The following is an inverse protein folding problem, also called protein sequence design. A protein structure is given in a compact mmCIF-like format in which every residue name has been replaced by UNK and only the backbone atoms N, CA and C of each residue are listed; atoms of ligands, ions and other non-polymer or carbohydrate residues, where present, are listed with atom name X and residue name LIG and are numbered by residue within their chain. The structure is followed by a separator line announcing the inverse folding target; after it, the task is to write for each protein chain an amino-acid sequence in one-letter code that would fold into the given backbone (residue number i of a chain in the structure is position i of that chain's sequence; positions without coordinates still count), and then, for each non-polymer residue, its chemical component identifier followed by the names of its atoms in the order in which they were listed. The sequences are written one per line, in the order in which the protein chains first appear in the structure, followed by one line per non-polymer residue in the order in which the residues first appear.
data_IF_217841239933
#
_entry.id   IF_217841239933
#
_cell.length_a   1.000
_cell.length_b   1.000
_cell.length_c   1.000
_cell.angle_alpha   90.00
_cell.angle_beta   90.00
_cell.angle_gamma   90.00
#
_symmetry.space_group_name_H-M   'P 1'
#
loop_
_entity.id
_entity.type
_entity.pdbx_description
1 polymer ?
#
# COMPACT_ATOMS: atom_id res chain seq x y z
N UNK A 1 67.88 -46.05 -47.57
CA UNK A 1 66.76 -47.28 -47.49
C UNK A 1 65.52 -46.58 -46.52
N UNK A 2 64.65 -45.83 -47.18
CA UNK A 2 63.39 -45.94 -46.67
C UNK A 2 62.95 -44.61 -45.20
N UNK A 3 62.60 -43.86 -46.46
CA UNK A 3 61.07 -43.51 -45.94
C UNK A 3 60.95 -41.89 -45.34
N UNK A 4 60.65 -41.12 -45.79
CA UNK A 4 58.75 -40.67 -45.64
C UNK A 4 58.10 -40.73 -44.40
N UNK A 5 57.70 -39.47 -43.54
CA UNK A 5 56.55 -38.67 -43.83
C UNK A 5 55.84 -38.08 -42.84
N UNK A 6 56.05 -36.19 -43.20
CA UNK A 6 55.56 -35.17 -42.14
C UNK A 6 53.90 -35.85 -41.53
N UNK A 7 53.80 -35.09 -41.00
CA UNK A 7 51.88 -34.90 -40.33
C UNK A 7 52.40 -34.24 -39.56
N UNK A 8 51.72 -32.93 -39.74
CA UNK A 8 52.05 -31.99 -38.93
C UNK A 8 50.37 -31.65 -37.87
N UNK A 9 50.66 -31.83 -36.60
CA UNK A 9 49.50 -31.65 -35.55
C UNK A 9 48.98 -30.37 -35.02
N UNK A 10 47.83 -30.45 -35.98
CA UNK A 10 46.77 -29.13 -35.03
C UNK A 10 47.12 -28.67 -33.86
N UNK A 11 47.03 -27.35 -33.53
CA UNK A 11 46.87 -27.16 -32.44
C UNK A 11 45.24 -26.66 -32.32
N UNK A 12 44.28 -27.57 -31.48
CA UNK A 12 42.97 -27.16 -31.27
C UNK A 12 43.28 -26.18 -30.06
N UNK A 13 42.68 -25.13 -30.46
CA UNK A 13 42.46 -23.95 -30.00
C UNK A 13 41.30 -24.25 -29.06
N UNK A 14 40.71 -24.57 -28.22
CA UNK A 14 39.56 -24.65 -27.40
C UNK A 14 39.40 -23.12 -26.88
N UNK A 15 38.53 -22.66 -27.46
CA UNK A 15 38.00 -21.07 -27.39
C UNK A 15 36.51 -21.53 -26.19
N UNK A 16 37.46 -20.99 -24.86
CA UNK A 16 36.23 -21.13 -23.69
C UNK A 16 35.46 -19.59 -24.08
N UNK A 17 34.29 -19.80 -24.91
CA UNK A 17 33.46 -19.08 -25.01
C UNK A 17 32.59 -18.50 -23.14
N UNK A 18 32.74 -17.64 -22.67
CA UNK A 18 32.81 -17.22 -21.36
C UNK A 18 31.08 -16.01 -21.73
N UNK A 19 30.54 -17.04 -21.72
CA UNK A 19 28.59 -16.48 -21.78
C UNK A 19 28.61 -15.33 -20.51
N UNK A 20 29.05 -14.28 -20.79
CA UNK A 20 28.66 -13.18 -19.66
C UNK A 20 27.11 -13.21 -20.27
N UNK A 21 26.21 -13.70 -19.25
CA UNK A 21 25.07 -13.66 -18.59
C UNK A 21 24.55 -12.01 -18.54
N UNK A 22 24.65 -11.19 -18.95
CA UNK A 22 24.22 -10.02 -18.67
C UNK A 22 23.38 -10.32 -16.84
N UNK A 23 24.54 -9.64 -15.78
CA UNK A 23 23.47 -9.47 -14.40
C UNK A 23 22.37 -8.92 -14.76
N UNK A 24 21.44 -8.91 -14.44
CA UNK A 24 20.31 -8.07 -14.41
C UNK A 24 20.35 -7.61 -13.43
N UNK A 25 21.34 -5.88 -13.57
CA UNK A 25 21.04 -5.26 -12.57
C UNK A 25 19.47 -4.97 -12.10
N UNK A 26 19.45 -4.91 -10.82
CA UNK A 26 17.85 -4.86 -9.98
C UNK A 26 17.58 -3.39 -10.77
N UNK A 27 16.92 -3.37 -11.19
CA UNK A 27 16.32 -2.11 -11.81
C UNK A 27 15.81 -1.57 -10.55
N UNK A 28 16.42 -0.38 -9.93
CA UNK A 28 16.31 0.35 -8.82
C UNK A 28 15.03 1.29 -8.92
N UNK A 29 14.63 1.25 -10.30
CA UNK A 29 13.26 1.96 -10.58
C UNK A 29 12.71 1.24 -11.97
N UNK A 30 11.44 0.27 -11.31
CA UNK A 30 10.67 -0.16 -12.13
C UNK A 30 9.96 1.12 -12.72
N UNK A 31 9.49 0.72 -13.69
CA UNK A 31 8.25 1.42 -15.04
C UNK A 31 7.53 0.02 -15.08
N UNK A 32 6.17 0.00 -14.77
CA UNK A 32 4.96 -0.30 -15.31
C UNK A 32 3.97 0.31 -16.53
N UNK A 33 4.06 -0.57 -17.57
CA UNK A 33 2.86 -0.04 -18.14
C UNK A 33 1.84 -0.56 -17.28
N UNK A 34 0.42 0.30 -17.96
CA UNK A 34 -0.57 0.43 -17.31
C UNK A 34 -1.58 -0.42 -18.26
N UNK A 35 -2.57 -1.62 -17.76
CA UNK A 35 -3.31 -2.43 -17.84
C UNK A 35 -4.26 -2.62 -16.84
N UNK A 36 -6.04 -2.45 -17.42
CA UNK A 36 -6.92 -2.87 -16.26
C UNK A 36 -6.77 -4.08 -16.00
N UNK A 37 -6.84 -4.24 -14.91
CA UNK A 37 -7.62 -5.34 -13.99
C UNK A 37 -5.97 -5.87 -14.00
N UNK A 38 -4.70 -5.86 -14.46
CA UNK A 38 -3.60 -6.42 -13.74
C UNK A 38 -3.10 -6.20 -12.88
N UNK A 39 -2.23 -7.25 -12.00
CA UNK A 39 -1.87 -7.34 -10.65
C UNK A 39 -0.47 -7.03 -10.76
N UNK A 40 0.11 -6.09 -10.52
CA UNK A 40 1.47 -5.02 -10.36
C UNK A 40 2.11 -5.94 -9.16
N UNK A 41 3.33 -6.48 -9.06
CA UNK A 41 4.35 -6.82 -8.03
C UNK A 41 5.29 -5.92 -8.00
N UNK A 42 5.00 -5.67 -6.07
CA UNK A 42 5.93 -4.62 -5.68
C UNK A 42 6.85 -5.10 -4.71
N UNK A 43 7.79 -5.25 -5.20
CA UNK A 43 9.21 -5.99 -4.32
C UNK A 43 10.05 -4.40 -3.27
N UNK A 44 9.65 -4.70 -1.93
CA UNK A 44 9.83 -3.90 -0.97
C UNK A 44 11.03 -4.65 -0.23
N UNK A 45 11.81 -3.98 0.65
CA UNK A 45 12.59 -4.32 1.92
C UNK A 45 12.54 -4.03 3.02
N UNK A 46 13.07 -4.51 4.31
CA UNK A 46 12.91 -4.35 5.31
C UNK A 46 13.43 -2.76 5.56
N UNK A 47 13.37 -2.30 6.19
CA UNK A 47 14.42 -0.71 6.70
C UNK A 47 14.10 0.10 4.87
N UNK A 48 13.48 -0.49 4.28
CA UNK A 48 13.53 0.45 2.70
C UNK A 48 12.29 1.22 2.48
N UNK A 49 12.24 2.28 2.26
CA UNK A 49 11.01 2.39 1.44
C UNK A 49 10.88 2.26 0.12
N UNK A 50 9.50 1.88 -0.10
CA UNK A 50 9.42 1.56 -1.95
C UNK A 50 8.30 2.76 -1.98
N UNK A 51 8.69 3.91 -3.29
CA UNK A 51 7.76 4.77 -3.76
C UNK A 51 7.08 4.01 -5.14
N UNK A 52 5.59 4.15 -4.67
CA UNK A 52 4.99 4.21 -5.97
C UNK A 52 4.44 5.41 -6.32
N UNK A 53 4.60 5.96 -7.34
CA UNK A 53 4.52 6.87 -8.22
C UNK A 53 3.31 6.69 -9.30
N UNK A 54 1.90 7.06 -8.92
CA UNK A 54 0.68 6.99 -10.30
C UNK A 54 1.28 8.20 -11.43
N UNK A 55 0.09 8.64 -12.46
CA UNK A 55 0.13 9.99 -12.73
C UNK A 55 -0.39 10.91 -12.04
N UNK A 56 0.14 12.14 -12.09
CA UNK A 56 -0.01 13.43 -11.73
C UNK A 56 -1.63 13.56 -11.92
N UNK A 57 -2.37 13.04 -12.89
CA UNK A 57 -3.43 13.60 -13.57
C UNK A 57 -4.10 12.40 -12.72
N UNK A 58 -3.72 11.43 -12.25
CA UNK A 58 -4.89 10.74 -11.30
C UNK A 58 -5.50 11.05 -9.82
N UNK A 59 -6.66 11.40 -10.22
CA UNK A 59 -7.43 12.20 -8.68
C UNK A 59 -7.76 10.42 -7.88
N UNK A 60 -6.77 9.90 -6.88
CA UNK A 60 -7.20 8.67 -6.12
C UNK A 60 -8.03 9.55 -5.10
N UNK A 61 -9.17 8.29 -5.45
CA UNK A 61 -10.45 8.54 -4.62
C UNK A 61 -10.35 7.54 -3.08
N UNK A 62 -9.77 6.29 -3.18
CA UNK A 62 -9.27 5.82 -2.34
C UNK A 62 -8.61 4.76 -2.35
N UNK A 63 -8.30 3.93 -1.17
CA UNK A 63 -7.05 2.96 -1.61
C UNK A 63 -7.47 2.25 0.18
N UNK A 64 -6.59 0.85 -0.20
CA UNK A 64 -7.13 -0.23 1.11
C UNK A 64 -6.04 -1.36 0.96
N UNK A 65 -5.41 -1.88 1.80
CA UNK A 65 -4.22 -3.24 1.81
C UNK A 65 -5.15 -4.64 3.41
N UNK A 66 -4.25 -5.65 2.26
CA UNK A 66 -5.28 -6.36 3.33
C UNK A 66 -4.75 -6.58 4.62
N UNK A 67 -2.77 -6.58 4.66
CA UNK A 67 -2.67 -6.56 6.17
C UNK A 67 -2.01 -5.21 6.67
N UNK A 68 -2.97 -3.89 7.20
CA UNK A 68 -2.43 -2.76 7.49
C UNK A 68 -1.31 -2.85 8.50
N UNK A 69 -1.20 -4.08 9.43
CA UNK A 69 -0.92 -3.92 10.48
C UNK A 69 1.20 -4.32 10.62
N UNK A 70 1.35 -4.86 9.05
CA UNK A 70 2.79 -5.42 8.65
C UNK A 70 3.22 -4.26 7.95
N UNK A 71 2.33 -3.25 7.57
CA UNK A 71 3.05 -2.20 6.54
C UNK A 71 2.67 -1.08 7.12
N UNK A 72 4.08 0.14 7.14
CA UNK A 72 3.47 1.41 7.24
C UNK A 72 4.03 2.41 6.06
N UNK A 73 2.36 2.54 5.92
CA UNK A 73 2.13 3.19 4.56
C UNK A 73 1.53 4.77 4.54
N UNK A 74 1.91 5.29 3.61
CA UNK A 74 1.46 6.80 3.64
C UNK A 74 1.31 7.04 2.25
N UNK A 75 0.70 8.84 1.88
CA UNK A 75 0.31 8.95 0.91
C UNK A 75 0.55 10.55 1.17
N UNK A 76 1.35 11.17 -0.32
CA UNK A 76 1.25 12.64 -0.67
C UNK A 76 1.02 12.98 -1.81
N UNK A 77 -0.48 13.58 -2.16
CA UNK A 77 -0.86 13.68 -3.87
C UNK A 77 -0.83 12.03 -4.65
N UNK A 78 -0.07 11.97 -5.70
CA UNK A 78 0.01 10.76 -6.45
C UNK A 78 1.13 9.86 -5.73
N UNK A 79 1.65 9.96 -4.96
CA UNK A 79 3.24 9.30 -4.10
C UNK A 79 2.81 8.28 -3.16
N UNK A 80 2.79 7.05 -3.48
CA UNK A 80 2.61 5.97 -2.24
C UNK A 80 3.59 5.95 -1.52
N UNK A 81 4.36 5.85 -0.42
CA UNK A 81 5.36 5.14 0.20
C UNK A 81 4.66 4.23 1.25
N UNK A 82 5.59 2.93 0.58
CA UNK A 82 5.81 1.44 1.42
C UNK A 82 6.60 1.15 1.98
N UNK A 83 6.70 0.63 3.35
CA UNK A 83 7.71 -0.12 4.01
C UNK A 83 7.01 -1.03 4.91
N UNK A 84 7.95 -2.13 4.94
CA UNK A 84 7.12 -3.60 5.55
C UNK A 84 7.49 -2.99 6.82
N UNK A 85 6.86 -3.72 8.02
CA UNK A 85 7.58 -3.61 9.21
C UNK A 85 7.40 -5.20 9.68
N UNK A 86 7.51 -6.16 9.10
CA UNK A 86 7.92 -7.58 9.28
C UNK A 86 8.35 -8.35 8.17
N UNK A 87 8.53 -9.76 8.43
CA UNK A 87 8.79 -10.59 7.19
C UNK A 87 8.26 -11.02 6.38
N UNK A 88 6.91 -11.45 6.87
CA UNK A 88 5.59 -12.37 6.50
C UNK A 88 4.88 -11.42 6.38
N UNK A 89 5.02 -10.51 5.71
CA UNK A 89 3.86 -9.59 5.65
C UNK A 89 3.16 -9.47 4.43
N UNK A 90 3.85 -10.17 3.31
CA UNK A 90 2.82 -10.27 2.07
C UNK A 90 1.39 -10.18 1.98
N UNK A 91 1.36 -8.96 0.85
CA UNK A 91 -0.55 -8.77 1.20
C UNK A 91 -0.93 -7.88 -0.03
N UNK A 92 -2.24 -7.81 -0.25
CA UNK A 92 -1.90 -7.04 -1.66
C UNK A 92 -2.71 -5.83 -1.07
N UNK A 93 -2.68 -4.80 -2.26
CA UNK A 93 -3.33 -3.32 -1.98
C UNK A 93 -3.74 -3.05 -2.89
N UNK A 94 -5.11 -2.09 -2.86
CA UNK A 94 -5.82 -1.82 -3.77
C UNK A 94 -5.74 -0.56 -3.86
N UNK A 95 -5.57 0.54 -5.39
CA UNK A 95 -5.87 1.78 -5.45
C UNK A 95 -7.09 2.33 -6.39
N UNK A 96 -7.75 3.30 -5.84
CA UNK A 96 -9.01 3.53 -6.75
C UNK A 96 -8.74 4.97 -6.86
N UNK A 97 -8.68 5.04 -8.61
CA UNK A 97 -8.52 6.49 -8.64
C UNK A 97 -9.78 6.82 -9.55
N UNK A 98 -10.34 7.52 -10.11
CA UNK A 98 -11.59 8.70 -11.01
C UNK A 98 -11.11 7.68 -12.30
N UNK A 99 -10.41 7.63 -12.55
CA UNK A 99 -10.35 6.78 -14.25
C UNK A 99 -9.70 5.45 -14.34
N UNK A 100 -8.98 4.76 -13.15
CA UNK A 100 -7.87 3.59 -13.48
C UNK A 100 -8.36 2.64 -11.77
N UNK A 101 -7.82 1.82 -11.95
CA UNK A 101 -7.93 1.13 -10.67
C UNK A 101 -6.36 0.10 -10.61
N UNK A 102 -5.85 -0.11 -9.60
CA UNK A 102 -4.72 -0.81 -9.76
C UNK A 102 -5.09 -1.74 -8.49
N UNK A 103 -4.14 -2.93 -8.80
CA UNK A 103 -4.21 -4.51 -8.12
C UNK A 103 -2.41 -4.45 -8.05
N UNK A 104 -1.76 -3.86 -6.65
CA UNK A 104 -0.55 -4.34 -6.08
C UNK A 104 -0.57 -5.12 -5.23
N UNK A 105 0.69 -6.38 -5.64
CA UNK A 105 0.81 -7.38 -4.78
C UNK A 105 1.96 -7.30 -4.22
N UNK A 106 2.05 -6.81 -2.87
CA UNK A 106 3.37 -6.50 -2.13
C UNK A 106 4.11 -7.46 -1.45
N UNK A 107 5.07 -7.50 -2.12
CA UNK A 107 6.07 -8.71 -1.77
C UNK A 107 7.51 -8.16 -0.82
N UNK A 108 7.96 -8.68 0.56
CA UNK A 108 8.47 -8.53 0.80
C UNK A 108 10.40 -9.63 0.48
N UNK A 109 11.02 -8.62 -0.09
CA UNK A 109 12.33 -9.73 -0.92
C UNK A 109 13.48 -10.15 -0.70
N UNK A 110 13.83 -8.17 0.66
CA UNK A 110 15.25 -8.70 1.14
C UNK A 110 14.90 -7.79 2.64
N UNK A 111 15.50 -9.18 3.35
CA UNK A 111 14.80 -9.37 5.36
C UNK A 111 16.11 -8.62 6.09
N UNK A 112 17.56 -9.06 5.49
CA UNK A 112 18.19 -9.55 6.12
C UNK A 112 19.65 -8.76 6.20
N UNK A 113 19.42 -8.14 5.15
CA UNK A 113 20.90 -6.96 4.28
C UNK A 113 21.21 -6.14 5.47
N UNK A 114 22.84 -6.63 5.30
CA UNK A 114 23.75 -5.48 5.87
C UNK A 114 24.51 -3.97 5.00
N UNK A 115 24.19 -4.44 3.94
CA UNK A 115 24.59 -3.05 2.92
C UNK A 115 23.73 -3.09 1.83
N UNK A 116 23.27 -1.69 1.44
CA UNK A 116 22.05 -1.39 0.63
C UNK A 116 22.58 -2.58 -0.61
N UNK A 117 23.96 -2.32 -1.50
CA UNK A 117 24.11 -3.74 -2.69
C UNK A 117 23.49 -4.80 -1.84
N UNK A 118 23.08 -5.38 -1.53
CA UNK A 118 22.61 -7.00 -0.46
C UNK A 118 20.98 -6.65 -1.16
N UNK A 119 20.45 -6.24 -0.55
CA UNK A 119 19.14 -5.45 -0.88
C UNK A 119 18.71 -5.39 -2.43
N UNK A 120 19.78 -4.25 -3.33
CA UNK A 120 19.39 -4.18 -4.42
C UNK A 120 19.65 -5.61 -5.59
N UNK A 121 20.64 -6.46 -5.09
CA UNK A 121 20.61 -8.00 -5.45
C UNK A 121 19.67 -8.28 -5.17
N UNK A 122 18.86 -8.73 -4.08
CA UNK A 122 17.68 -9.36 -4.27
C UNK A 122 16.20 -8.59 -4.51
N UNK A 123 16.49 -7.59 -5.43
CA UNK A 123 15.55 -7.16 -6.51
C UNK A 123 14.86 -6.44 -5.62
N UNK A 124 14.89 -5.51 -4.73
CA UNK A 124 13.92 -4.65 -4.35
C UNK A 124 14.02 -3.18 -5.06
N UNK A 125 12.66 -2.77 -4.93
CA UNK A 125 12.49 -1.91 -5.83
C UNK A 125 12.53 -0.56 -5.13
N UNK A 126 13.18 0.77 -5.36
CA UNK A 126 12.66 1.83 -4.63
C UNK A 126 11.79 2.76 -4.96
N UNK A 127 12.09 2.40 -6.74
CA UNK A 127 10.73 3.34 -6.82
C UNK A 127 9.91 2.81 -8.03
N UNK A 128 8.53 2.68 -8.04
CA UNK A 128 7.51 2.07 -9.12
C UNK A 128 6.96 3.57 -9.60
N UNK A 129 6.90 3.32 -11.19
CA UNK A 129 6.10 4.14 -11.92
C UNK A 129 5.37 3.53 -12.98
N UNK A 130 4.05 4.22 -13.28
CA UNK A 130 3.35 3.76 -14.16
C UNK A 130 3.16 4.92 -15.15
N UNK A 131 3.59 3.95 -16.62
CA UNK A 131 3.64 4.86 -18.05
C UNK A 131 2.00 4.11 -18.60
N UNK A 132 1.40 4.89 -19.05
CA UNK A 132 -0.18 4.90 -19.68
C UNK A 132 0.11 4.98 -21.31
N UNK A 133 -0.42 3.76 -21.89
CA UNK A 133 -0.46 4.55 -23.60
C UNK A 133 -1.36 5.23 -24.33
N UNK A 134 -1.01 5.74 -24.90
CA UNK A 134 -1.31 7.12 -26.02
C UNK A 134 -3.35 6.97 -25.94
N UNK A 135 -3.85 6.05 -25.76
CA UNK A 135 -5.41 5.99 -25.73
C UNK A 135 -6.10 6.06 -24.49
N UNK A 136 -4.87 6.35 -23.25
CA UNK A 136 -5.69 6.07 -21.70
C UNK A 136 -6.42 7.62 -21.43
N UNK A 137 -7.39 7.42 -21.36
CA UNK A 137 -7.96 8.48 -21.32
C UNK A 137 -7.87 8.67 -19.85
N UNK A 138 -7.40 10.06 -19.39
CA UNK A 138 -7.69 10.72 -18.03
C UNK A 138 -8.65 11.52 -17.76
N UNK A 139 -9.34 11.63 -18.90
CA UNK A 139 -10.61 12.81 -18.92
C UNK A 139 -12.23 12.31 -19.29
N UNK A 140 -12.57 11.53 -18.24
CA UNK A 140 -14.02 11.46 -18.29
C UNK A 140 -14.79 10.77 -16.86
N UNK A 141 -14.20 11.29 -15.83
CA UNK A 141 -14.45 11.35 -14.52
C UNK A 141 -14.72 12.32 -13.78
N UNK A 142 -14.74 13.77 -14.05
CA UNK A 142 -15.75 15.09 -13.61
C UNK A 142 -17.19 14.39 -13.79
N UNK A 143 -17.49 13.68 -14.04
CA UNK A 143 -18.83 14.14 -14.30
C UNK A 143 -20.00 12.53 -14.32
N UNK A 144 -19.15 11.39 -14.07
CA UNK A 144 -19.84 10.06 -13.85
C UNK A 144 -19.40 9.30 -12.58
N UNK A 145 -18.61 10.15 -11.86
CA UNK A 145 -18.08 9.45 -10.05
C UNK A 145 -19.58 9.76 -9.20
N UNK A 146 -20.42 10.37 -9.93
CA UNK A 146 -21.21 10.62 -8.98
C UNK A 146 -22.76 9.61 -8.12
N UNK A 147 -22.21 8.13 -9.04
CA UNK A 147 -23.27 7.33 -8.79
C UNK A 147 -22.99 5.53 -8.44
N UNK A 148 -21.46 5.77 -7.91
CA UNK A 148 -21.48 4.38 -8.12
C UNK A 148 -19.88 3.69 -6.87
N UNK A 149 -19.82 4.51 -6.66
CA UNK A 149 -18.37 4.47 -4.79
C UNK A 149 -19.45 4.22 -3.87
N UNK A 150 -19.94 2.70 -3.76
CA UNK A 150 -20.18 2.49 -2.34
C UNK A 150 -19.88 2.56 -0.90
N UNK A 151 -18.46 3.84 -1.16
CA UNK A 151 -17.71 4.62 -0.15
C UNK A 151 -17.89 5.98 -0.15
N UNK A 152 -19.12 6.45 -1.08
CA UNK A 152 -19.21 8.32 -0.52
C UNK A 152 -19.25 8.74 0.56
N UNK A 153 -18.11 8.77 0.84
CA UNK A 153 -17.65 9.33 2.34
C UNK A 153 -18.87 10.73 2.91
N UNK A 154 -19.46 11.23 1.62
CA UNK A 154 -20.17 12.75 1.66
C UNK A 154 -21.91 11.94 2.48
N UNK A 155 -22.16 12.73 3.35
CA UNK A 155 -23.02 12.89 3.81
C UNK A 155 -24.71 12.75 3.36
N UNK A 156 -24.84 11.53 2.81
CA UNK A 156 -26.28 11.88 2.13
C UNK A 156 -27.92 11.60 2.74
N UNK A 157 -28.51 11.94 2.34
CA UNK A 157 -30.03 12.54 2.68
C UNK A 157 -30.72 11.67 2.82
N UNK A 158 -30.73 10.65 2.23
CA UNK A 158 -31.12 9.18 2.34
C UNK A 158 -30.78 7.84 2.65
N UNK A 159 -29.68 7.95 3.89
CA UNK A 159 -28.56 7.28 4.19
C UNK A 159 -29.20 7.68 6.09
N UNK A 160 -29.54 6.48 6.94
CA UNK A 160 -29.49 6.94 8.35
C UNK A 160 -28.08 6.76 8.98
N UNK A 161 -27.64 7.72 9.71
CA UNK A 161 -26.16 7.71 10.25
C UNK A 161 -26.45 7.76 11.95
N UNK A 162 -25.71 6.74 12.43
CA UNK A 162 -25.20 7.02 13.61
C UNK A 162 -24.44 8.07 14.41
N UNK A 163 -24.32 8.81 14.96
CA UNK A 163 -22.98 9.82 15.67
C UNK A 163 -23.22 9.68 17.16
N UNK A 164 -23.20 8.63 17.60
CA UNK A 164 -23.61 8.41 19.25
C UNK A 164 -21.87 7.37 19.59
N UNK A 165 -20.77 8.21 19.50
CA UNK A 165 -19.35 7.52 19.97
C UNK A 165 -19.05 8.42 20.68
N UNK A 166 -18.10 7.34 22.00
CA UNK A 166 -17.42 7.92 22.90
C UNK A 166 -16.16 7.08 22.53
N UNK A 167 -14.70 8.42 22.90
CA UNK A 167 -13.75 7.99 22.96
C UNK A 167 -13.30 8.10 23.77
N UNK A 168 -11.59 7.19 24.37
CA UNK A 168 -10.82 7.00 25.64
C UNK A 168 -9.53 7.03 25.18
N UNK A 169 -8.36 7.88 25.65
CA UNK A 169 -7.35 7.63 25.50
C UNK A 169 -6.48 8.16 26.50
N UNK A 170 -5.11 7.28 26.40
CA UNK A 170 -4.24 8.19 27.57
C UNK A 170 -3.03 8.62 26.59
N UNK A 171 -3.04 8.90 26.13
CA UNK A 171 -2.30 9.49 24.58
C UNK A 171 -2.41 11.15 25.17
N UNK A 172 -1.44 11.65 25.24
CA UNK A 172 -1.37 13.37 25.26
C UNK A 172 -1.43 13.87 23.80
N UNK A 173 -0.97 12.84 22.91
CA UNK A 173 -1.33 13.98 21.57
C UNK A 173 -2.49 13.53 21.13
N UNK A 174 -2.70 14.94 20.34
CA UNK A 174 -3.73 15.08 19.96
C UNK A 174 -4.48 14.91 18.92
N UNK A 175 -3.24 14.62 18.13
CA UNK A 175 -3.65 14.26 16.42
C UNK A 175 -3.74 12.80 16.49
N UNK A 176 -3.77 11.89 17.15
CA UNK A 176 -4.71 10.58 16.82
C UNK A 176 -5.59 10.29 17.14
N UNK A 177 -6.61 11.32 18.31
CA UNK A 177 -8.11 11.53 18.54
C UNK A 177 -8.54 12.18 17.24
N UNK A 178 -9.87 11.18 16.70
CA UNK A 178 -10.85 11.66 15.76
C UNK A 178 -11.36 12.92 15.88
N UNK A 179 -11.36 13.73 14.57
CA UNK A 179 -12.15 15.10 15.33
C UNK A 179 -13.82 14.78 14.88
N UNK A 180 -14.42 13.30 14.36
CA UNK A 180 -15.68 12.80 14.17
C UNK A 180 -15.72 11.63 13.96
N UNK A 181 -16.69 10.74 14.84
CA UNK A 181 -16.76 9.40 14.98
C UNK A 181 -18.28 9.09 14.14
N UNK A 182 -18.76 8.42 13.32
CA UNK A 182 -19.93 7.92 12.63
C UNK A 182 -20.19 6.99 11.75
N UNK A 183 -21.39 6.13 11.90
CA UNK A 183 -21.52 5.05 11.00
C UNK A 183 -22.76 5.04 10.17
N UNK A 184 -22.90 4.39 9.02
CA UNK A 184 -24.31 4.51 8.18
C UNK A 184 -24.69 2.74 8.42
N UNK A 185 -24.60 2.09 9.40
CA UNK A 185 -24.67 0.91 9.84
C UNK A 185 -23.92 -0.26 8.84
N UNK A 186 -23.19 -0.02 7.98
CA UNK A 186 -22.54 -0.72 7.13
C UNK A 186 -20.73 -0.65 7.09
N UNK A 187 -20.88 0.86 7.23
CA UNK A 187 -18.78 1.20 7.24
C UNK A 187 -19.37 2.50 8.35
N UNK A 188 -18.24 2.47 9.44
CA UNK A 188 -17.92 3.28 10.00
C UNK A 188 -16.36 4.42 9.74
N UNK A 189 -16.83 5.73 9.63
CA UNK A 189 -16.18 6.85 9.27
C UNK A 189 -15.71 7.67 10.55
N UNK A 190 -14.38 7.68 10.93
CA UNK A 190 -13.03 7.96 11.64
C UNK A 190 -12.20 9.43 10.50
N UNK A 191 -12.88 10.43 11.13
CA UNK A 191 -12.43 11.69 10.52
C UNK A 191 -11.16 12.22 11.24
N UNK A 192 -10.11 12.26 10.75
CA UNK A 192 -8.89 12.60 11.59
C UNK A 192 -8.57 13.79 11.03
N UNK A 193 -8.08 14.44 11.73
CA UNK A 193 -7.36 16.06 11.62
C UNK A 193 -6.46 16.07 10.92
N UNK A 194 -6.34 16.18 10.11
CA UNK A 194 -4.82 16.15 9.00
C UNK A 194 -3.86 17.59 9.12
N UNK A 195 -4.23 18.44 9.67
CA UNK A 195 -3.49 19.95 9.87
C UNK A 195 -2.67 19.55 11.37
N UNK A 196 -2.76 18.38 11.95
CA UNK A 196 -2.08 18.41 13.09
C UNK A 196 -1.00 16.98 13.17
N UNK A 197 -1.10 16.21 11.85
CA UNK A 197 -0.99 15.02 11.23
C UNK A 197 0.93 15.01 11.21
N UNK A 198 1.45 14.50 11.53
CA UNK A 198 3.03 14.07 11.28
C UNK A 198 3.22 13.42 10.03
N UNK A 199 3.21 14.53 8.85
CA UNK A 199 2.93 13.63 7.40
C UNK A 199 3.97 12.59 7.46
N UNK A 200 3.21 11.08 7.35
CA UNK A 200 3.85 10.38 7.03
C UNK A 200 3.17 8.72 7.42
N UNK A 201 2.68 8.59 8.24
CA UNK A 201 1.98 7.90 8.88
C UNK A 201 0.53 7.46 9.39
N UNK A 202 -0.51 6.90 8.70
CA UNK A 202 -1.99 7.06 9.15
C UNK A 202 -1.76 5.49 10.54
N UNK A 203 -2.72 6.26 11.44
CA UNK A 203 -3.17 4.80 12.37
C UNK A 203 -3.73 3.58 11.76
N UNK A 204 -3.07 2.72 12.59
CA UNK A 204 -4.13 1.17 12.02
C UNK A 204 -5.22 1.55 12.90
N UNK A 205 -6.50 0.89 12.68
CA UNK A 205 -7.86 0.44 13.21
C UNK A 205 -7.82 -0.94 13.82
N UNK A 206 -8.38 -1.24 14.79
CA UNK A 206 -8.99 -2.84 15.11
C UNK A 206 -10.21 -2.74 15.37
N UNK A 207 -10.74 -3.59 15.60
CA UNK A 207 -12.02 -4.02 16.38
C UNK A 207 -12.05 -4.79 17.69
N UNK A 208 -13.45 -4.38 18.40
CA UNK A 208 -13.05 -5.48 20.15
C UNK A 208 -14.33 -5.48 19.74
N UNK A 209 -15.08 -6.68 20.42
CA UNK A 209 -16.37 -7.27 21.00
C UNK A 209 -16.58 -6.42 22.50
N UNK A 210 -15.58 -6.69 23.13
CA UNK A 210 -15.85 -5.72 24.45
C UNK A 210 -14.61 -4.69 25.07
N UNK A 211 -15.23 -3.97 25.52
CA UNK A 211 -14.01 -3.18 26.75
C UNK A 211 -12.85 -3.46 26.41
N UNK A 212 -12.80 -4.57 27.52
CA UNK A 212 -11.31 -4.93 27.19
C UNK A 212 -10.93 -6.60 26.87
N UNK A 213 -11.44 -6.67 25.68
CA UNK A 213 -11.08 -8.45 24.66
C UNK A 213 -9.54 -7.65 24.01
N UNK A 214 -9.84 -8.82 23.56
CA UNK A 214 -8.49 -9.00 22.75
C UNK A 214 -8.85 -7.95 21.36
N UNK A 215 -8.04 -7.66 20.76
CA UNK A 215 -8.22 -7.25 19.61
C UNK A 215 -8.47 -8.05 18.43
N UNK A 216 -8.90 -7.34 17.19
CA UNK A 216 -9.39 -8.55 15.78
C UNK A 216 -8.69 -7.28 14.62
N UNK A 217 -8.42 -7.52 13.84
CA UNK A 217 -8.34 -7.18 12.27
C UNK A 217 -9.62 -6.46 11.84
N UNK A 218 -9.06 -5.55 11.31
CA UNK A 218 -10.70 -4.73 10.49
C UNK A 218 -10.36 -4.46 9.18
N UNK A 219 -10.93 -4.32 7.71
CA UNK A 219 -10.78 -4.13 6.89
C UNK A 219 -10.49 -2.42 7.06
N UNK A 220 -9.76 -1.65 6.67
CA UNK A 220 -9.74 -0.26 6.24
C UNK A 220 -9.43 0.36 4.81
N UNK A 221 -10.44 1.77 4.46
CA UNK A 221 -10.16 1.99 3.36
C UNK A 221 -9.47 3.75 3.46
N UNK A 222 -8.79 4.14 2.79
CA UNK A 222 -8.53 5.54 3.61
C UNK A 222 -8.90 6.37 2.12
N UNK A 223 -9.80 7.36 2.62
CA UNK A 223 -10.43 8.56 1.59
C UNK A 223 -9.96 9.72 2.41
N UNK A 224 -8.45 10.78 1.72
CA UNK A 224 -8.39 11.67 2.25
C UNK A 224 -7.94 11.76 3.96
N UNK A 225 -8.88 12.53 4.51
CA UNK A 225 -8.57 12.44 6.30
C UNK A 225 -9.35 11.46 6.88
N UNK A 226 -10.48 10.14 5.84
CA UNK A 226 -11.31 9.79 6.93
C UNK A 226 -10.72 8.13 6.57
N UNK A 227 -10.42 7.53 8.04
CA UNK A 227 -10.52 6.25 7.91
C UNK A 227 -12.08 5.49 7.59
N UNK A 228 -12.22 4.63 6.96
CA UNK A 228 -13.47 3.98 6.75
C UNK A 228 -13.12 2.56 6.83
N UNK A 229 -13.65 2.42 8.20
CA UNK A 229 -13.37 1.00 8.55
C UNK A 229 -14.89 0.30 7.82
N UNK A 230 -14.34 -1.10 7.45
CA UNK A 230 -15.96 -1.78 6.58
C UNK A 230 -16.43 -2.79 7.98
N UNK A 231 -17.44 -2.17 8.36
CA UNK A 231 -18.23 -2.84 9.10
C UNK A 231 -18.49 -2.00 10.06
N UNK A 232 -19.66 -2.40 11.25
CA UNK A 232 -19.91 -1.25 12.60
C UNK A 232 -19.67 -2.24 13.36
N UNK A 233 -18.74 -1.77 14.39
CA UNK A 233 -18.27 -2.88 15.65
C UNK A 233 -18.96 -1.72 16.99
N UNK A 234 -18.98 -2.50 18.07
CA UNK A 234 -18.87 -1.46 19.77
C UNK A 234 -18.28 -0.80 20.17
N UNK A 235 -16.79 -1.70 19.69
CA UNK A 235 -15.48 -1.31 19.86
C UNK A 235 -14.46 -1.14 18.60
N UNK A 236 -14.07 -0.24 18.85
CA UNK A 236 -12.74 0.67 17.79
C UNK A 236 -11.17 0.83 18.39
N UNK A 237 -10.43 -0.01 18.29
CA UNK A 237 -9.55 0.80 19.01
C UNK A 237 -8.46 1.17 17.66
N UNK A 238 -7.82 2.46 17.52
CA UNK A 238 -6.69 3.38 17.09
C UNK A 238 -5.59 3.39 17.65
N UNK A 239 -4.58 2.95 17.01
CA UNK A 239 -3.41 2.84 16.97
C UNK A 239 -2.08 3.32 16.50
N UNK A 240 -1.02 3.90 16.78
CA UNK A 240 0.04 4.35 16.19
C UNK A 240 1.16 4.07 17.27
N UNK A 241 2.18 3.66 17.19
CA UNK A 241 2.78 2.97 17.97
C UNK A 241 2.58 2.93 19.16
N UNK A 242 3.12 3.72 20.29
CA UNK A 242 2.75 3.83 21.45
C UNK A 242 1.39 5.19 22.37
N UNK A 243 1.05 5.12 21.24
CA UNK A 243 -0.42 6.39 20.87
C UNK A 243 -2.05 4.94 20.74
N UNK A 244 -2.28 5.26 21.75
CA UNK A 244 -3.27 4.21 21.48
C UNK A 244 -5.06 5.15 21.94
N UNK A 245 -5.82 5.25 20.87
CA UNK A 245 -7.47 5.57 21.60
C UNK A 245 -8.44 4.76 21.17
N UNK A 246 -9.38 4.39 22.26
CA UNK A 246 -10.24 3.47 22.07
C UNK A 246 -11.59 4.71 21.75
N UNK A 247 -12.31 3.78 20.86
CA UNK A 247 -13.69 4.26 20.43
C UNK A 247 -15.17 3.03 20.52
N UNK A 248 -16.19 4.02 21.50
CA UNK A 248 -17.30 3.03 21.77
C UNK A 248 -18.07 3.29 21.28
N UNK A 249 -18.87 2.48 20.58
CA UNK A 249 -20.04 3.00 20.10
C UNK A 249 -21.30 2.72 20.98
N UNK A 250 -22.12 3.82 20.83
CA UNK A 250 -22.91 3.54 22.31
C UNK A 250 -24.21 2.93 22.11
N UNK A 251 -25.04 2.52 22.98
CA UNK A 251 -26.55 1.69 22.34
C UNK A 251 -27.45 3.06 22.00
N UNK A 252 -27.95 2.58 20.96
CA UNK A 252 -29.38 2.99 20.91
C UNK A 252 -29.91 2.66 21.77
N UNK A 253 -30.76 4.05 22.46
CA UNK A 253 -31.66 3.78 23.35
C UNK A 253 -33.22 3.62 22.92
#
# INVERSE_FOLDING_TARGET
MSFLTKIGSVHIALLALWLFAPLASAQVVQQYEYEPDKIYQIRTGLGITTQVELSPNEKILDYSTGFTSGWELSRRENVFYLKPKNVDVDTNMMIRTATHSYILELKVVATDWQRLEQAKQAGVQYKVSFTYPKDTSFAAASEKVKDESQLDTRLTKDRHYYFDYDYSTRSKQVWIVPSSVYDDGKFTYIKMDLARFPTGNFPVVFGREKENDEDFLVNTTVEGNTLIVHGTYPFLVIRHGKNVVGLRRNKQK
#
